data_IF_084901034257
#
_entry.id   IF_084901034257
#
_cell.length_a   1.000
_cell.length_b   1.000
_cell.length_c   1.000
_cell.angle_alpha   90.00
_cell.angle_beta   90.00
_cell.angle_gamma   90.00
#
_symmetry.space_group_name_H-M   'P 1'
#
loop_
_entity.id
_entity.type
_entity.pdbx_description
1 polymer ?
#
# COMPACT_ATOMS: atom_id res chain seq x y z
N UNK A 1 -17.95 8.80 1.57
CA UNK A 1 -16.61 9.39 0.77
C UNK A 1 -15.31 8.96 1.85
N UNK A 2 -15.05 9.73 2.82
CA UNK A 2 -14.11 9.19 3.85
C UNK A 2 -14.49 7.63 4.26
N UNK A 3 -15.14 7.30 4.71
CA UNK A 3 -15.22 5.95 5.30
C UNK A 3 -14.64 5.11 4.38
N UNK A 4 -14.57 4.58 3.27
CA UNK A 4 -14.16 3.86 2.59
C UNK A 4 -12.46 3.23 2.73
N UNK A 5 -11.45 4.29 2.93
CA UNK A 5 -10.33 4.10 3.02
C UNK A 5 -10.33 3.45 4.62
N UNK A 6 -11.46 4.08 5.41
CA UNK A 6 -11.16 3.45 6.98
C UNK A 6 -11.33 2.04 7.49
N UNK A 7 -12.62 1.44 6.66
CA UNK A 7 -12.85 -0.08 6.53
C UNK A 7 -11.66 -0.80 5.96
N UNK A 8 -11.16 0.07 4.78
CA UNK A 8 -10.53 -1.12 3.18
C UNK A 8 -9.07 -1.12 4.66
N UNK A 9 -8.69 -0.35 5.24
CA UNK A 9 -7.51 0.39 5.37
C UNK A 9 -7.52 -0.70 7.10
N UNK A 10 -8.65 -0.59 7.47
CA UNK A 10 -8.60 -1.37 9.19
C UNK A 10 -9.12 -3.14 8.51
N UNK A 11 -9.03 -3.55 7.70
CA UNK A 11 -9.36 -4.51 7.27
C UNK A 11 -7.62 -5.38 6.77
N UNK A 12 -6.88 -4.35 6.26
CA UNK A 12 -5.90 -4.49 5.50
C UNK A 12 -4.66 -5.16 7.03
N UNK A 13 -4.70 -4.16 8.11
CA UNK A 13 -4.20 -3.99 9.13
C UNK A 13 -4.85 -5.45 9.90
N UNK A 14 -5.84 -5.72 10.13
CA UNK A 14 -6.39 -7.13 10.93
C UNK A 14 -5.87 -8.21 9.93
N UNK A 15 -5.60 -8.49 8.76
CA UNK A 15 -4.99 -9.27 7.98
C UNK A 15 -3.54 -9.40 8.53
N UNK A 16 -2.68 -8.19 8.17
CA UNK A 16 -1.59 -7.99 8.83
C UNK A 16 -1.21 -8.95 10.26
N UNK A 17 -2.16 -7.92 10.92
CA UNK A 17 -1.79 -8.38 12.81
C UNK A 17 -2.67 -10.29 12.87
N UNK A 18 -3.44 -10.66 12.26
CA UNK A 18 -3.84 -11.88 12.36
C UNK A 18 -2.31 -13.02 12.33
N UNK A 19 -1.53 -12.47 11.72
CA UNK A 19 -0.77 -13.51 11.28
C UNK A 19 -0.65 -14.46 9.89
N UNK A 20 -1.72 -13.64 9.23
CA UNK A 20 -2.03 -14.26 7.97
C UNK A 20 -0.37 -14.27 6.71
N UNK A 21 0.37 -13.67 7.23
CA UNK A 21 1.54 -13.54 5.79
C UNK A 21 2.56 -14.17 6.77
N UNK A 22 2.75 -14.44 7.86
CA UNK A 22 3.05 -15.42 8.44
C UNK A 22 3.23 -16.91 7.73
N UNK A 23 1.91 -16.93 7.80
CA UNK A 23 1.25 -18.94 7.50
C UNK A 23 1.69 -18.80 5.44
N UNK A 24 1.18 -17.90 5.09
CA UNK A 24 1.52 -17.82 3.82
C UNK A 24 2.46 -16.33 3.72
N UNK A 25 3.91 -16.60 3.22
CA UNK A 25 4.47 -15.45 2.97
C UNK A 25 4.30 -15.24 1.24
N UNK A 26 4.01 -15.90 0.71
CA UNK A 26 3.79 -15.81 -0.87
C UNK A 26 2.54 -14.90 -1.54
N UNK A 27 1.66 -15.05 -0.06
CA UNK A 27 0.21 -14.49 -0.07
C UNK A 27 0.33 -12.62 -0.49
N UNK A 28 -0.38 -12.46 -2.11
CA UNK A 28 -0.14 -10.92 -2.50
C UNK A 28 -2.00 -10.45 -2.18
N UNK A 29 -1.78 -9.11 -1.52
CA UNK A 29 -3.08 -8.11 -1.78
C UNK A 29 -2.66 -6.77 -2.51
N UNK A 30 -3.83 -6.80 -3.11
CA UNK A 30 -3.62 -5.20 -3.93
C UNK A 30 -4.45 -4.16 -3.18
N UNK A 31 -4.47 -3.25 -2.96
CA UNK A 31 -5.48 -2.48 -1.92
C UNK A 31 -5.04 -0.70 -2.85
N UNK A 32 -6.50 -0.66 -2.81
CA UNK A 32 -6.51 0.79 -3.30
C UNK A 32 -6.45 2.06 -3.24
N UNK A 33 -6.85 3.64 -3.79
CA UNK A 33 -6.65 4.84 -3.29
C UNK A 33 -5.36 5.28 -2.43
N UNK A 34 -4.26 4.83 -3.25
CA UNK A 34 -2.88 5.03 -2.64
C UNK A 34 -2.48 4.18 -1.04
N UNK A 35 -3.06 2.89 -0.86
CA UNK A 35 -2.76 2.17 0.08
C UNK A 35 -3.57 2.47 1.00
N UNK A 36 -4.89 3.46 1.18
CA UNK A 36 -5.81 3.79 2.29
C UNK A 36 -5.31 4.13 3.43
N UNK A 37 -4.16 5.20 3.17
CA UNK A 37 -3.53 5.87 4.17
C UNK A 37 -2.30 5.01 5.08
N UNK A 38 -2.28 3.55 4.62
CA UNK A 38 -1.53 2.96 5.52
C UNK A 38 0.05 3.12 5.34
N UNK A 39 0.44 3.59 4.53
CA UNK A 39 1.93 4.04 3.66
C UNK A 39 1.90 5.55 4.51
N UNK A 40 0.89 6.20 5.14
CA UNK A 40 1.40 7.50 5.84
C UNK A 40 1.41 6.93 7.56
N UNK A 41 1.08 5.75 8.02
CA UNK A 41 0.84 5.71 9.18
C UNK A 41 1.60 4.47 9.93
N UNK A 42 2.49 4.40 8.38
CA UNK A 42 3.71 2.93 9.19
C UNK A 42 4.64 2.79 9.75
N UNK A 43 4.84 4.37 10.43
CA UNK A 43 6.04 4.45 10.98
C UNK A 43 5.04 4.06 12.54
N UNK A 44 4.17 5.44 12.60
CA UNK A 44 3.40 4.72 14.36
C UNK A 44 2.77 3.26 14.11
N UNK A 45 2.78 2.89 13.48
CA UNK A 45 2.44 1.27 13.47
C UNK A 45 3.35 0.16 13.81
N UNK A 46 4.63 0.71 13.11
CA UNK A 46 5.84 -0.23 13.74
C UNK A 46 6.28 0.59 14.84
N UNK A 47 6.04 2.06 15.31
CA UNK A 47 6.59 2.33 17.20
C UNK A 47 5.44 1.50 17.59
N UNK A 48 4.30 1.10 17.62
CA UNK A 48 3.74 0.51 18.14
C UNK A 48 3.43 -0.74 18.71
N UNK A 49 4.09 -1.40 17.41
CA UNK A 49 4.69 -2.93 17.33
C UNK A 49 6.03 -3.35 18.55
N UNK A 50 6.74 -1.90 18.19
CA UNK A 50 8.14 -2.15 18.69
C UNK A 50 7.55 -2.05 20.29
N UNK A 51 6.87 -0.87 21.11
CA UNK A 51 6.71 -0.56 22.88
C UNK A 51 5.33 -2.47 22.69
N UNK A 52 4.72 -2.61 21.72
CA UNK A 52 4.15 -3.93 22.54
C UNK A 52 5.78 -5.01 22.67
N UNK A 53 6.82 -4.90 22.15
CA UNK A 53 7.56 -6.30 22.05
C UNK A 53 8.40 -5.24 23.03
N UNK A 54 8.70 -4.61 23.82
CA UNK A 54 9.41 -4.15 24.55
C UNK A 54 8.22 -3.97 26.32
N UNK A 55 7.31 -4.77 26.07
CA UNK A 55 6.48 -4.77 27.45
C UNK A 55 5.91 -3.24 27.98
N UNK A 56 5.78 -2.46 26.90
CA UNK A 56 5.74 -0.79 27.35
C UNK A 56 3.93 -0.70 27.37
N UNK A 57 3.17 -1.82 26.11
CA UNK A 57 1.73 -1.79 26.02
C UNK A 57 1.57 -3.12 25.35
N UNK A 58 1.06 -3.91 26.71
CA UNK A 58 0.78 -5.04 26.19
C UNK A 58 -0.21 -5.19 24.88
N UNK A 59 0.14 -6.25 24.31
CA UNK A 59 -0.75 -6.69 23.22
C UNK A 59 -0.69 -8.02 22.62
N UNK A 60 -1.36 -9.39 22.78
CA UNK A 60 -1.34 -10.58 22.67
C UNK A 60 -1.08 -11.08 21.20
N UNK A 61 -2.13 -10.08 20.37
CA UNK A 61 -2.26 -10.25 18.79
C UNK A 61 -0.95 -9.43 18.17
N UNK A 62 -0.36 -8.52 18.29
CA UNK A 62 0.44 -8.06 18.03
C UNK A 62 2.11 -8.44 17.91
N UNK A 63 2.16 -8.80 19.73
CA UNK A 63 3.21 -9.70 20.30
C UNK A 63 3.31 -10.91 18.71
N UNK A 64 2.26 -12.03 18.42
CA UNK A 64 2.76 -12.89 17.60
C UNK A 64 3.59 -12.61 16.82
N UNK A 65 3.84 -11.46 15.63
CA UNK A 65 4.16 -11.41 14.61
C UNK A 65 5.64 -11.01 14.26
N UNK A 66 6.17 -11.92 13.42
CA UNK A 66 7.67 -12.30 13.02
C UNK A 66 8.56 -11.29 12.76
N UNK A 67 7.81 -10.31 11.99
CA UNK A 67 8.12 -9.35 11.52
C UNK A 67 7.19 -7.80 12.11
N UNK A 68 8.31 -6.95 11.47
CA UNK A 68 7.37 -5.60 11.97
C UNK A 68 5.96 -5.19 10.88
N UNK A 69 4.87 -4.95 11.01
CA UNK A 69 3.88 -4.51 10.14
C UNK A 69 3.67 -3.50 8.61
N UNK A 70 4.89 -3.00 8.69
CA UNK A 70 5.23 -2.34 7.49
C UNK A 70 6.34 -3.18 6.67
N UNK A 71 7.01 -4.33 7.12
CA UNK A 71 7.35 -5.00 6.30
C UNK A 71 6.51 -5.97 5.76
N UNK A 72 5.72 -6.41 6.13
CA UNK A 72 4.42 -7.23 5.59
C UNK A 72 3.61 -6.11 4.29
N UNK A 73 2.87 -4.97 4.74
CA UNK A 73 3.08 -4.13 3.91
C UNK A 73 3.68 -4.25 2.74
N UNK A 74 4.68 -3.95 3.11
CA UNK A 74 6.06 -3.72 1.75
C UNK A 74 6.15 -4.89 0.82
N UNK A 75 6.29 -6.00 1.79
CA UNK A 75 6.58 -7.47 0.79
C UNK A 75 5.11 -7.85 0.44
N UNK A 76 4.32 -8.13 1.05
CA UNK A 76 2.51 -8.56 0.43
C UNK A 76 1.98 -7.89 -0.30
N UNK A 77 1.91 -6.58 0.24
CA UNK A 77 0.63 -5.91 -0.49
C UNK A 77 1.58 -4.86 -1.54
N UNK A 78 0.90 -5.19 -2.91
CA UNK A 78 0.62 -3.78 -3.74
C UNK A 78 -0.36 -2.26 -3.44
N UNK A 79 0.14 -1.16 -3.90
CA UNK A 79 -0.99 -0.47 -3.80
C UNK A 79 -1.23 0.69 -5.25
N UNK A 80 -2.45 0.95 -5.62
CA UNK A 80 -3.10 1.73 -6.73
C UNK A 80 -3.29 2.91 -6.61
N UNK A 81 -3.21 3.75 -7.59
CA UNK A 81 -3.53 4.88 -7.67
C UNK A 81 -5.00 5.35 -7.68
N UNK A 82 -5.81 4.57 -7.79
CA UNK A 82 -6.80 4.37 -8.12
C UNK A 82 -7.92 5.60 -7.04
N UNK A 83 -8.52 6.52 -7.75
CA UNK A 83 -9.45 7.85 -7.07
C UNK A 83 -8.42 8.81 -6.62
N UNK A 84 -7.14 8.66 -6.55
CA UNK A 84 -5.91 9.67 -5.92
C UNK A 84 -5.02 9.84 -6.79
N UNK A 85 -5.71 10.64 -7.75
CA UNK A 85 -4.61 10.98 -8.44
C UNK A 85 -4.04 12.77 -8.41
N UNK A 86 -3.67 12.35 -7.27
CA UNK A 86 -2.39 13.56 -6.24
C UNK A 86 -0.77 13.18 -6.59
N UNK A 87 -0.23 13.99 -7.17
CA UNK A 87 0.99 13.53 -7.18
C UNK A 87 1.84 13.71 -6.17
N UNK A 88 1.63 14.54 -4.78
CA UNK A 88 2.53 14.81 -3.40
C UNK A 88 1.99 13.07 -2.60
N UNK A 89 1.12 12.44 -2.84
CA UNK A 89 0.92 11.41 -2.37
C UNK A 89 1.70 10.31 -3.44
N UNK A 90 1.64 10.59 -4.47
CA UNK A 90 2.21 8.88 -5.59
C UNK A 90 3.72 9.25 -4.77
N UNK A 91 4.11 11.02 -4.55
CA UNK A 91 5.89 10.62 -4.65
C UNK A 91 6.29 10.19 -2.94
N UNK A 92 5.07 10.32 -2.26
CA UNK A 92 5.63 9.57 -0.89
C UNK A 92 5.10 7.97 -0.56
N UNK A 93 4.51 7.25 -1.55
CA UNK A 93 4.30 6.02 -1.56
C UNK A 93 5.34 5.40 -2.30
N UNK A 94 6.37 6.30 -3.64
CA UNK A 94 6.98 6.01 -4.06
C UNK A 94 8.15 5.67 -3.04
N UNK A 95 8.54 6.92 -2.14
CA UNK A 95 9.91 6.94 -1.08
C UNK A 95 10.03 6.17 0.09
N UNK A 96 8.27 5.61 0.08
CA UNK A 96 7.76 4.21 1.09
C UNK A 96 8.40 3.28 0.53
N UNK A 97 7.48 2.68 -0.07
CA UNK A 97 7.85 1.90 -0.52
C UNK A 97 8.30 1.08 -1.91
N UNK A 98 8.95 2.44 -2.79
CA UNK A 98 9.42 1.73 -3.75
C UNK A 98 8.13 1.49 -5.37
N UNK A 99 8.74 1.73 -5.57
CA UNK A 99 8.06 2.04 -7.36
C UNK A 99 7.08 0.13 -7.91
N UNK A 100 8.08 -0.20 -7.13
CA UNK A 100 7.96 -1.68 -7.69
C UNK A 100 6.52 -2.57 -6.83
N UNK A 101 6.14 -1.73 -6.10
CA UNK A 101 5.01 -1.90 -5.29
C UNK A 101 3.89 -1.06 -5.52
N UNK A 102 3.45 -0.02 -6.65
CA UNK A 102 2.29 0.63 -7.27
C UNK A 102 1.99 0.76 -8.55
N UNK A 103 0.60 0.46 -8.91
CA UNK A 103 0.15 0.09 -9.75
C UNK A 103 -0.90 1.48 -10.08
N UNK A 104 -0.91 1.67 -11.57
CA UNK A 104 -1.46 2.74 -12.08
C UNK A 104 -3.17 2.17 -11.79
N UNK A 105 -4.15 2.74 -11.63
CA UNK A 105 -5.14 2.48 -11.43
C UNK A 105 -6.52 3.94 -11.50
N UNK A 106 -7.38 3.95 -12.14
CA UNK A 106 -8.02 4.91 -12.54
C UNK A 106 -9.42 5.04 -11.36
N UNK A 107 -10.22 3.76 -11.11
CA UNK A 107 -11.56 3.43 -10.40
C UNK A 107 -12.40 3.87 -11.11
N UNK A 108 -12.74 3.34 -12.93
CA UNK A 108 -13.40 4.14 -13.52
C UNK A 108 -14.59 2.95 -13.48
N UNK A 109 -16.26 3.27 -13.58
CA UNK A 109 -16.26 4.33 -13.78
C UNK A 109 -16.87 5.50 -12.76
N UNK A 110 -16.51 5.58 -11.63
CA UNK A 110 -16.28 6.74 -10.58
C UNK A 110 -15.74 7.83 -10.95
N UNK A 111 -14.30 7.75 -11.73
CA UNK A 111 -13.71 8.31 -11.79
C UNK A 111 -13.02 8.81 -13.43
N UNK A 112 -12.87 9.78 -13.77
CA UNK A 112 -12.28 10.10 -15.36
C UNK A 112 -10.94 9.32 -15.79
N UNK A 113 -11.04 8.56 -16.76
CA UNK A 113 -10.19 8.08 -17.60
C UNK A 113 -8.94 8.86 -18.05
N UNK A 114 -9.90 10.03 -18.28
CA UNK A 114 -8.50 10.94 -19.15
C UNK A 114 -8.28 11.67 -17.69
N UNK A 115 -8.69 12.26 -16.30
CA UNK A 115 -7.52 12.73 -15.48
C UNK A 115 -7.17 11.83 -14.89
N UNK A 116 -7.14 10.53 -14.91
CA UNK A 116 -6.25 9.79 -14.49
C UNK A 116 -5.05 9.86 -15.69
N UNK A 117 -5.02 9.74 -16.87
CA UNK A 117 -3.85 9.91 -17.88
C UNK A 117 -3.31 10.93 -17.89
N UNK A 118 -3.94 12.12 -17.59
CA UNK A 118 -3.30 13.48 -17.54
C UNK A 118 -2.22 14.17 -16.23
N UNK A 119 -3.03 13.07 -15.13
CA UNK A 119 -2.08 13.34 -14.09
C UNK A 119 -0.85 11.93 -13.91
N UNK A 120 -1.12 11.02 -14.30
CA UNK A 120 0.20 10.23 -14.66
C UNK A 120 1.14 10.59 -15.53
N UNK A 121 0.61 11.42 -16.95
CA UNK A 121 1.62 11.90 -17.44
C UNK A 121 2.32 13.38 -17.02
N UNK A 122 1.59 13.79 -16.47
CA UNK A 122 2.38 15.21 -15.59
C UNK A 122 3.36 14.77 -14.52
N UNK A 123 3.15 13.77 -14.01
CA UNK A 123 4.14 13.25 -12.53
C UNK A 123 5.14 13.37 -13.06
N UNK A 124 6.31 14.68 -12.23
CA UNK A 124 7.78 13.93 -12.47
C UNK A 124 8.25 13.00 -11.31
N UNK A 125 8.86 12.34 -12.36
CA UNK A 125 9.52 10.81 -11.58
C UNK A 125 10.66 10.24 -12.94
N UNK A 126 11.72 9.34 -12.43
CA UNK A 126 12.32 8.91 -13.51
C UNK A 126 11.30 8.05 -14.23
N UNK A 127 11.94 8.09 -16.01
CA UNK A 127 11.05 7.53 -17.12
C UNK A 127 10.82 5.57 -16.21
N UNK A 128 12.06 5.11 -15.49
CA UNK A 128 12.13 3.74 -15.41
C UNK A 128 11.32 3.03 -14.35
N UNK A 129 10.68 4.04 -13.20
CA UNK A 129 9.74 3.84 -12.35
C UNK A 129 8.16 4.34 -12.73
N UNK A 130 8.07 5.19 -13.80
CA UNK A 130 6.95 5.83 -14.48
C UNK A 130 6.41 4.17 -15.33
N UNK A 131 7.34 3.85 -15.99
CA UNK A 131 7.09 2.56 -16.89
C UNK A 131 6.66 1.29 -16.04
N UNK A 132 7.28 1.28 -14.71
CA UNK A 132 6.73 0.59 -13.37
C UNK A 132 5.38 0.24 -13.02
N UNK A 133 4.96 1.48 -13.14
CA UNK A 133 3.90 1.87 -12.31
C UNK A 133 2.83 2.19 -12.85
N UNK A 134 3.07 2.51 -14.87
CA UNK A 134 2.00 2.43 -15.64
C UNK A 134 1.52 0.97 -16.23
N UNK A 135 2.57 0.05 -16.11
CA UNK A 135 2.11 -1.12 -16.66
C UNK A 135 3.16 -2.41 -16.32
N UNK A 136 4.33 -2.52 -16.06
CA UNK A 136 5.67 -3.38 -15.82
C UNK A 136 4.98 -4.37 -14.81
N UNK A 137 4.67 -3.34 -13.75
CA UNK A 137 4.08 -4.14 -12.56
C UNK A 137 2.88 -4.72 -12.36
N UNK A 138 2.24 -4.28 -13.33
CA UNK A 138 0.60 -4.87 -13.63
C UNK A 138 0.73 -6.43 -14.50
N UNK A 139 1.64 -6.45 -15.42
CA UNK A 139 2.14 -7.36 -16.59
C UNK A 139 2.92 -8.34 -15.68
N UNK A 140 3.58 -8.14 -14.72
CA UNK A 140 4.03 -9.25 -13.62
C UNK A 140 3.89 -9.59 -12.63
N UNK A 141 2.70 -9.19 -12.66
CA UNK A 141 2.10 -9.43 -11.16
C UNK A 141 0.65 -10.53 -11.83
N UNK A 142 0.19 -9.83 -12.35
CA UNK A 142 -1.21 -10.42 -12.92
C UNK A 142 -0.39 -11.17 -14.43
N UNK A 143 0.17 -11.26 -14.38
CA UNK A 143 0.56 -12.29 -16.08
C UNK A 143 0.40 -11.82 -17.39
N UNK A 144 0.32 -11.20 -17.39
CA UNK A 144 -0.55 -10.52 -18.29
C UNK A 144 0.74 -10.87 -20.00
#
# INVERSE_FOLDING_TARGET
MWGYAAVAGLQAMRLICSGLFDRYPGLKIILGHMGESIPYWMWRIDNRWRNVGIGVTPDPVIDKLRKKPSQYFKENFYITTSGMFWEPALQFCCQVLGADRILFAVDYPPESNRVATEFIESVTMINSDKEKICHLNAEKLFKL
#
